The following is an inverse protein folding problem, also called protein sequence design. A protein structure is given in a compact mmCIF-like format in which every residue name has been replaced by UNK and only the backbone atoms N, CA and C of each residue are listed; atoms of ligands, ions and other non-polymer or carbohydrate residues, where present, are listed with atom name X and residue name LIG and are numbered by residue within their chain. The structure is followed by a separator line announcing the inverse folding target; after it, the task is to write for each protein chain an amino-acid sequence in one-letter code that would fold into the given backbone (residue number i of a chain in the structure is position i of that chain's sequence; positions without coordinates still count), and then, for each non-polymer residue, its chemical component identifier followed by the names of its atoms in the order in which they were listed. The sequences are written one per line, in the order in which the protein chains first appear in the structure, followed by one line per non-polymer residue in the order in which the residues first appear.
data_IF_046387863129
#
_entry.id   IF_046387863129
#
_cell.length_a   1.000
_cell.length_b   1.000
_cell.length_c   1.000
_cell.angle_alpha   90.00
_cell.angle_beta   90.00
_cell.angle_gamma   90.00
#
_symmetry.space_group_name_H-M   'P 1'
#
loop_
_entity.id
_entity.type
_entity.pdbx_description
1 polymer ?
#
# COMPACT_ATOMS: atom_id res chain seq x y z
N UNK A 1 19.21 33.65 -70.97
CA UNK A 1 17.66 33.02 -71.31
C UNK A 1 17.99 31.89 -69.48
N UNK A 2 17.06 31.91 -68.87
CA UNK A 2 17.14 31.24 -67.10
C UNK A 2 17.91 30.18 -67.05
N UNK A 3 18.57 30.45 -65.92
CA UNK A 3 18.26 29.79 -64.44
C UNK A 3 17.49 28.52 -64.64
N UNK A 4 18.61 27.76 -64.10
CA UNK A 4 18.24 26.90 -63.07
C UNK A 4 19.61 26.25 -62.42
N UNK A 5 19.34 27.14 -60.72
CA UNK A 5 20.25 26.82 -60.02
C UNK A 5 19.31 25.34 -59.22
N UNK A 6 20.23 24.25 -59.52
CA UNK A 6 19.87 22.81 -58.39
C UNK A 6 20.12 23.02 -56.65
N UNK A 7 19.25 23.47 -55.79
CA UNK A 7 19.48 23.72 -54.95
C UNK A 7 18.96 22.07 -54.23
N UNK A 8 20.18 21.30 -54.00
CA UNK A 8 20.65 20.40 -53.25
C UNK A 8 20.19 20.19 -51.92
N UNK A 9 18.82 20.49 -51.62
CA UNK A 9 18.68 20.72 -49.95
C UNK A 9 18.22 19.27 -49.45
N UNK A 10 19.03 18.39 -49.00
CA UNK A 10 19.39 17.49 -48.06
C UNK A 10 18.84 17.73 -46.49
N UNK A 11 17.45 17.65 -46.76
CA UNK A 11 16.78 17.58 -45.37
C UNK A 11 16.74 16.54 -44.66
N UNK A 12 18.13 17.01 -43.83
CA UNK A 12 19.28 15.75 -42.70
C UNK A 12 17.44 15.69 -41.64
N UNK A 13 16.43 14.65 -42.03
CA UNK A 13 15.61 14.35 -40.73
C UNK A 13 16.83 14.03 -39.86
N UNK A 14 17.50 14.86 -38.92
CA UNK A 14 17.61 14.36 -36.86
C UNK A 14 16.45 13.67 -36.58
N UNK A 15 15.10 13.17 -37.27
CA UNK A 15 14.87 12.45 -36.15
C UNK A 15 16.19 12.05 -35.31
N UNK A 16 16.13 12.60 -33.92
CA UNK A 16 16.93 12.01 -33.61
C UNK A 16 16.63 10.32 -32.72
N UNK A 17 17.22 9.73 -33.72
CA UNK A 17 16.98 8.17 -33.72
C UNK A 17 17.75 7.93 -31.96
N UNK A 18 16.99 7.56 -31.17
CA UNK A 18 16.96 7.41 -30.22
C UNK A 18 17.55 5.72 -30.21
N UNK A 19 18.43 5.26 -30.53
CA UNK A 19 19.71 4.58 -31.64
C UNK A 19 20.49 4.01 -30.16
N UNK A 20 20.61 4.63 -29.04
CA UNK A 20 21.12 4.12 -27.95
C UNK A 20 20.27 3.01 -26.81
N UNK A 21 19.12 3.07 -26.71
CA UNK A 21 18.70 1.71 -25.69
C UNK A 21 17.77 0.97 -26.18
N UNK A 22 19.20 -0.39 -26.71
CA UNK A 22 19.02 -1.37 -27.05
C UNK A 22 19.25 -2.39 -25.75
N UNK A 23 17.86 -2.84 -25.31
CA UNK A 23 18.36 -3.90 -24.60
C UNK A 23 18.03 -3.88 -22.79
N UNK A 24 17.63 -2.63 -22.22
CA UNK A 24 17.77 -2.60 -20.91
C UNK A 24 16.11 -3.13 -20.72
N UNK A 25 16.41 -4.24 -19.70
CA UNK A 25 15.48 -4.88 -19.05
C UNK A 25 15.22 -4.51 -17.80
N UNK A 26 14.03 -4.76 -17.14
CA UNK A 26 13.80 -5.30 -15.83
C UNK A 26 13.05 -6.87 -15.57
N UNK A 27 13.36 -6.84 -14.21
CA UNK A 27 13.05 -7.89 -13.88
C UNK A 27 11.83 -7.99 -12.97
N UNK A 28 10.63 -9.02 -13.03
CA UNK A 28 9.64 -9.91 -11.93
C UNK A 28 9.86 -11.02 -11.51
N UNK A 29 9.82 -11.07 -10.38
CA UNK A 29 9.88 -12.34 -9.89
C UNK A 29 8.40 -12.35 -9.12
N UNK A 30 7.52 -13.06 -9.28
CA UNK A 30 6.26 -13.68 -8.04
C UNK A 30 6.47 -15.25 -7.58
N UNK A 31 6.06 -15.41 -6.37
CA UNK A 31 6.35 -16.16 -5.86
C UNK A 31 4.64 -16.39 -4.55
N UNK A 32 3.96 -17.43 -5.21
CA UNK A 32 2.90 -17.81 -3.89
C UNK A 32 3.27 -18.84 -3.04
N UNK A 33 2.55 -18.68 -1.71
CA UNK A 33 3.37 -19.78 -1.22
C UNK A 33 2.24 -21.15 -0.94
N UNK A 34 2.12 -21.63 -1.01
CA UNK A 34 1.32 -23.26 -1.14
C UNK A 34 0.30 -22.90 -1.51
N UNK A 35 -0.09 -21.95 -2.57
CA UNK A 35 -0.71 -21.79 -3.70
C UNK A 35 -1.02 -21.19 -5.18
N UNK A 36 -1.28 -22.08 -5.87
CA UNK A 36 -1.14 -22.16 -7.60
C UNK A 36 -1.71 -20.82 -7.92
N UNK A 37 -0.72 -20.09 -8.66
CA UNK A 37 -2.09 -18.55 -8.96
C UNK A 37 -0.97 -18.60 -10.53
N UNK A 38 -2.00 -18.10 -11.19
CA UNK A 38 -2.05 -17.28 -12.68
C UNK A 38 -1.63 -15.85 -12.23
N UNK A 39 -0.52 -15.04 -12.77
CA UNK A 39 -0.18 -13.52 -12.75
C UNK A 39 -0.69 -12.82 -13.97
N UNK A 40 -0.97 -11.70 -13.87
CA UNK A 40 -0.56 -10.88 -14.86
C UNK A 40 0.00 -9.64 -14.80
N UNK A 41 -0.08 -8.96 -16.12
CA UNK A 41 0.67 -7.51 -16.07
C UNK A 41 -0.24 -6.81 -16.81
N UNK A 42 -0.33 -5.66 -16.26
CA UNK A 42 -1.39 -5.22 -17.03
C UNK A 42 -2.46 -5.50 -17.56
N UNK A 43 -2.56 -6.68 -16.82
CA UNK A 43 -4.53 -7.64 -17.67
C UNK A 43 -4.08 -8.68 -18.39
N UNK A 44 -2.91 -8.57 -18.95
CA UNK A 44 -2.37 -9.81 -19.75
C UNK A 44 -1.85 -10.62 -18.65
N UNK A 45 -2.15 -12.15 -19.08
CA UNK A 45 -1.50 -13.44 -18.71
C UNK A 45 0.26 -13.43 -18.69
N UNK A 46 0.54 -13.64 -18.17
CA UNK A 46 2.33 -13.54 -17.76
C UNK A 46 2.22 -14.89 -18.15
N UNK A 47 2.55 -15.55 -16.40
CA UNK A 47 2.22 -17.13 -16.25
C UNK A 47 2.10 -17.76 -14.97
N UNK A 48 1.98 -18.68 -14.79
CA UNK A 48 1.74 -19.28 -13.20
C UNK A 48 2.63 -18.97 -12.27
N UNK A 49 2.44 -18.83 -11.18
CA UNK A 49 3.88 -18.27 -9.89
C UNK A 49 4.03 -19.80 -9.54
N UNK A 50 5.40 -20.14 -9.18
CA UNK A 50 6.50 -18.90 -9.36
C UNK A 50 7.30 -19.02 -10.34
N UNK A 51 7.57 -18.17 -11.12
CA UNK A 51 8.02 -17.33 -12.28
C UNK A 51 9.14 -16.43 -11.71
N UNK A 52 9.88 -16.07 -12.89
CA UNK A 52 10.84 -15.25 -13.22
C UNK A 52 10.47 -14.93 -14.62
N UNK A 53 10.68 -13.89 -14.58
CA UNK A 53 10.83 -13.02 -15.89
C UNK A 53 11.50 -11.84 -16.36
N UNK A 54 12.81 -11.83 -16.83
CA UNK A 54 14.14 -10.76 -16.81
C UNK A 54 13.70 -10.09 -18.22
N UNK A 55 12.73 -9.85 -18.90
CA UNK A 55 13.26 -9.31 -20.28
C UNK A 55 11.71 -8.63 -20.24
N UNK A 56 11.35 -7.85 -19.19
CA UNK A 56 9.91 -6.77 -19.51
C UNK A 56 10.77 -5.20 -19.72
N UNK A 57 9.92 -4.70 -19.89
CA UNK A 57 10.43 -2.93 -20.28
C UNK A 57 10.43 -2.80 -19.18
N UNK A 58 11.42 -1.57 -18.82
CA UNK A 58 11.18 -0.24 -17.36
C UNK A 58 9.50 0.00 -17.86
N UNK A 59 9.06 0.10 -16.32
CA UNK A 59 7.96 1.03 -16.32
C UNK A 59 7.20 0.65 -15.25
N UNK A 60 5.98 1.56 -15.03
CA UNK A 60 5.06 0.74 -13.61
C UNK A 60 3.78 -0.13 -14.47
N UNK A 61 3.39 -1.15 -13.68
CA UNK A 61 2.67 -1.64 -13.73
C UNK A 61 1.78 -2.08 -13.12
N UNK A 62 0.58 -2.66 -13.41
CA UNK A 62 -0.55 -3.36 -12.63
C UNK A 62 -0.54 -5.02 -12.76
N UNK A 63 0.19 -5.57 -11.22
CA UNK A 63 0.13 -6.83 -10.95
C UNK A 63 -0.59 -7.44 -10.79
N UNK A 64 -1.66 -8.64 -10.83
CA UNK A 64 -2.95 -8.74 -10.86
C UNK A 64 -2.41 -10.52 -10.93
N UNK A 65 -2.63 -11.28 -9.47
CA UNK A 65 -2.26 -12.74 -8.90
C UNK A 65 -3.63 -13.45 -8.56
N UNK A 66 -3.81 -14.39 -9.10
CA UNK A 66 -5.19 -14.97 -9.54
C UNK A 66 -5.01 -16.52 -9.03
N UNK A 67 -5.35 -16.49 -7.79
CA UNK A 67 -4.97 -18.23 -7.10
C UNK A 67 -6.12 -18.93 -8.09
N UNK A 68 -5.64 -20.26 -8.03
CA UNK A 68 -6.29 -21.39 -9.11
C UNK A 68 -7.67 -21.97 -8.24
N UNK A 69 -7.38 -21.55 -7.17
CA UNK A 69 -8.25 -22.45 -5.78
C UNK A 69 -9.58 -20.75 -6.02
N UNK A 70 -10.70 -20.80 -6.22
CA UNK A 70 -11.91 -20.31 -6.73
C UNK A 70 -12.37 -19.48 -5.24
N UNK A 71 -11.77 -20.51 -4.11
CA UNK A 71 -12.33 -19.93 -2.70
C UNK A 71 -11.24 -18.86 -2.31
N UNK A 72 -10.18 -18.58 -2.68
CA UNK A 72 -9.25 -17.14 -2.14
C UNK A 72 -9.31 -16.60 -3.32
N UNK A 73 -9.03 -15.22 -2.38
CA UNK A 73 -9.06 -13.82 -3.41
C UNK A 73 -7.77 -13.27 -3.63
N UNK A 74 -8.11 -13.03 -4.98
CA UNK A 74 -6.99 -12.42 -6.13
C UNK A 74 -6.42 -11.26 -5.36
N UNK A 75 -5.12 -10.91 -5.79
CA UNK A 75 -4.79 -9.83 -5.53
C UNK A 75 -4.68 -8.71 -6.28
N UNK A 76 -4.40 -7.64 -6.30
CA UNK A 76 -3.96 -6.67 -7.22
C UNK A 76 -2.89 -5.38 -6.51
N UNK A 77 -1.79 -4.86 -7.22
CA UNK A 77 -1.06 -4.36 -6.87
C UNK A 77 -0.60 -3.41 -7.62
N UNK A 78 -0.08 -2.18 -7.94
CA UNK A 78 1.08 -1.67 -8.84
C UNK A 78 2.33 -1.54 -8.37
N UNK A 79 3.85 -2.01 -9.32
CA UNK A 79 5.18 -2.37 -8.87
C UNK A 79 5.57 -1.36 -10.33
N UNK A 80 6.88 -0.53 -9.61
CA UNK A 80 7.87 -0.42 -10.35
C UNK A 80 8.73 -1.20 -10.84
N UNK A 81 8.93 -1.68 -12.07
CA UNK A 81 10.02 -2.04 -12.94
C UNK A 81 11.08 -1.55 -13.43
N UNK A 82 12.56 -1.21 -12.68
CA UNK A 82 13.33 -0.28 -12.91
C UNK A 82 14.08 -1.09 -13.84
N UNK A 83 14.90 -0.38 -14.72
CA UNK A 83 16.46 -1.56 -15.54
C UNK A 83 17.30 -1.68 -14.94
N UNK A 84 17.54 -2.85 -14.73
CA UNK A 84 18.54 -3.61 -14.79
C UNK A 84 18.27 -4.33 -13.21
N UNK A 85 17.08 -4.16 -12.25
CA UNK A 85 16.36 -4.08 -11.07
C UNK A 85 15.29 -5.07 -11.60
N UNK A 86 15.41 -6.20 -10.47
CA UNK A 86 14.71 -7.27 -10.52
C UNK A 86 13.51 -6.78 -8.93
N UNK A 87 12.44 -6.78 -9.11
CA UNK A 87 11.19 -6.80 -8.04
C UNK A 87 10.90 -7.75 -8.14
N UNK A 88 10.72 -8.17 -6.53
CA UNK A 88 10.09 -9.64 -6.13
C UNK A 88 8.78 -9.42 -5.18
N UNK A 89 7.83 -10.35 -6.05
CA UNK A 89 6.51 -10.54 -5.06
C UNK A 89 6.40 -12.01 -4.32
N UNK A 90 6.24 -11.63 -3.12
CA UNK A 90 5.60 -12.94 -2.48
C UNK A 90 4.66 -12.74 -1.79
N UNK A 91 3.71 -13.98 -1.89
CA UNK A 91 2.13 -13.39 -2.04
C UNK A 91 1.51 -14.93 -1.14
N UNK A 92 0.85 -14.85 -0.10
CA UNK A 92 -0.14 -15.68 0.76
C UNK A 92 -1.58 -15.48 0.79
N UNK A 93 -2.42 -15.79 -0.74
CA UNK A 93 -3.76 -15.73 -0.71
C UNK A 93 -4.48 -16.69 0.76
N UNK A 94 -5.41 -15.86 0.96
CA UNK A 94 -6.34 -16.25 1.61
C UNK A 94 -7.88 -16.69 0.97
N UNK A 95 -8.45 -16.95 1.72
CA UNK A 95 -10.04 -16.64 1.51
C UNK A 95 -10.93 -15.03 1.66
N UNK A 96 -10.12 -14.31 2.28
CA UNK A 96 -10.52 -13.06 2.64
C UNK A 96 -9.41 -11.96 2.20
N UNK A 97 -9.76 -10.79 2.15
CA UNK A 97 -8.42 -9.88 1.35
C UNK A 97 -7.41 -9.63 2.96
N UNK A 98 -8.57 -9.22 4.11
CA UNK A 98 -7.17 -9.18 5.55
C UNK A 98 -6.89 -10.41 6.04
N UNK A 99 -7.16 -11.79 5.42
CA UNK A 99 -6.37 -12.68 5.86
C UNK A 99 -4.88 -13.16 4.55
N UNK A 100 -5.67 -12.53 4.10
CA UNK A 100 -4.18 -12.86 2.62
C UNK A 100 -2.96 -11.72 3.12
N UNK A 101 -2.26 -12.20 2.39
CA UNK A 101 -0.25 -11.27 3.17
C UNK A 101 0.75 -11.64 2.16
N UNK A 102 1.59 -10.70 2.64
CA UNK A 102 2.48 -10.79 1.57
C UNK A 102 3.86 -9.75 1.09
N UNK A 103 4.93 -9.80 1.15
CA UNK A 103 6.10 -8.37 0.64
C UNK A 103 6.08 -8.52 -0.55
N UNK A 104 6.63 -7.32 -1.14
CA UNK A 104 7.52 -7.06 -2.41
C UNK A 104 8.73 -6.34 -1.55
N UNK A 105 9.35 -6.37 -2.90
CA UNK A 105 10.39 -6.00 -2.56
C UNK A 105 11.23 -5.18 -3.89
N UNK A 106 11.11 -3.61 -3.36
CA UNK A 106 12.32 -2.68 -4.73
C UNK A 106 12.92 -2.17 -4.53
N UNK A 107 13.68 -2.30 -5.65
CA UNK A 107 15.51 -1.31 -5.30
C UNK A 107 15.08 0.10 -5.76
N UNK A 108 15.32 1.13 -5.15
CA UNK A 108 15.54 2.29 -6.25
C UNK A 108 17.69 2.93 -5.74
N UNK A 109 17.57 3.05 -7.23
CA UNK A 109 18.97 3.89 -6.63
C UNK A 109 18.91 5.31 -6.27
N UNK A 110 19.79 5.19 -4.94
CA UNK A 110 20.04 6.78 -4.26
C UNK A 110 20.76 7.88 -5.58
N UNK A 111 20.77 8.63 -4.62
CA UNK A 111 21.32 10.03 -5.55
C UNK A 111 23.14 9.91 -5.18
N UNK A 112 23.04 10.04 -3.65
CA UNK A 112 24.44 9.45 -3.30
C UNK A 112 24.92 8.18 -3.11
N UNK A 113 26.16 7.49 -4.11
CA UNK A 113 25.96 5.88 -4.31
C UNK A 113 27.00 5.83 -3.28
N UNK A 114 27.00 6.22 -2.13
CA UNK A 114 27.74 5.82 -1.06
C UNK A 114 27.38 5.32 0.00
N UNK A 115 25.85 5.61 0.09
CA UNK A 115 25.05 5.12 1.05
C UNK A 115 24.12 4.41 0.78
N UNK A 116 23.67 3.97 1.46
CA UNK A 116 22.29 2.48 1.41
C UNK A 116 21.49 2.91 2.41
N UNK A 117 19.85 2.55 2.52
CA UNK A 117 19.01 2.78 3.04
C UNK A 117 17.63 1.38 2.84
N UNK A 118 17.30 1.30 4.09
CA UNK A 118 15.85 0.54 4.10
C UNK A 118 14.46 1.25 4.04
N UNK A 119 13.50 1.07 3.72
CA UNK A 119 12.10 1.51 3.68
C UNK A 119 11.38 0.90 3.61
N UNK A 120 10.33 0.56 5.15
CA UNK A 120 9.74 -0.27 5.52
C UNK A 120 8.20 0.48 5.48
N UNK A 121 7.23 -0.15 4.54
CA UNK A 121 5.81 0.66 4.28
C UNK A 121 5.29 -0.92 4.56
N UNK A 122 3.95 -0.98 5.59
CA UNK A 122 3.20 -1.69 5.74
C UNK A 122 1.93 -1.62 5.94
N UNK A 123 0.95 -3.02 5.71
CA UNK A 123 -0.42 -2.54 5.20
C UNK A 123 -1.61 -3.68 6.31
N UNK A 124 -1.89 -2.89 7.68
CA UNK A 124 -2.37 -1.65 7.81
C UNK A 124 -1.01 -0.91 7.95
N UNK A 125 -0.70 0.56 8.47
CA UNK A 125 -0.19 1.03 9.04
C UNK A 125 0.37 1.00 10.11
N UNK A 126 1.30 1.43 10.65
CA UNK A 126 1.86 1.40 12.13
C UNK A 126 2.15 -0.02 13.23
N UNK A 127 2.69 -1.06 11.97
CA UNK A 127 3.76 -2.02 12.48
C UNK A 127 5.30 -1.23 12.85
N UNK A 128 5.09 -2.60 13.79
CA UNK A 128 7.03 -2.41 14.51
C UNK A 128 7.33 -3.45 13.72
N UNK A 129 8.99 -2.44 13.41
CA UNK A 129 9.86 -2.93 12.48
C UNK A 129 11.37 -3.28 13.30
N UNK A 130 12.03 -4.13 13.75
CA UNK A 130 13.17 -4.33 13.98
C UNK A 130 13.92 -4.97 12.77
N UNK A 131 15.53 -4.35 12.56
CA UNK A 131 16.06 -4.67 11.58
C UNK A 131 17.70 -5.18 12.51
N UNK A 132 17.78 -6.06 11.99
CA UNK A 132 19.03 -7.08 12.69
C UNK A 132 18.71 -7.02 14.28
N UNK A 133 17.54 -7.45 14.53
CA UNK A 133 17.27 -7.60 16.30
C UNK A 133 17.41 -6.49 16.75
N UNK A 134 17.93 -5.42 15.99
CA UNK A 134 18.21 -3.99 16.67
C UNK A 134 16.97 -2.91 16.74
N UNK A 135 17.06 -1.61 17.19
CA UNK A 135 15.84 -0.94 17.15
C UNK A 135 14.40 -0.71 16.64
N UNK A 136 13.65 -0.92 17.37
CA UNK A 136 11.82 -0.80 16.84
C UNK A 136 11.63 0.34 16.60
N UNK A 137 10.97 0.86 15.26
CA UNK A 137 10.46 1.75 14.46
C UNK A 137 9.38 1.27 14.43
N UNK A 138 8.40 2.44 13.81
CA UNK A 138 7.17 1.88 13.57
C UNK A 138 7.11 2.54 11.76
N UNK A 139 6.60 1.16 11.02
CA UNK A 139 6.22 1.72 9.98
C UNK A 139 5.08 2.74 9.74
N UNK A 140 4.93 3.87 7.93
CA UNK A 140 6.54 3.72 7.62
C UNK A 140 7.41 4.51 7.97
N UNK A 141 8.56 3.62 8.06
CA UNK A 141 9.93 4.36 8.06
C UNK A 141 10.98 4.30 7.06
N UNK A 142 11.86 4.93 7.16
CA UNK A 142 13.48 4.64 6.62
C UNK A 142 14.52 4.81 7.18
N UNK A 143 15.22 3.47 7.32
CA UNK A 143 16.64 3.35 7.95
C UNK A 143 18.12 3.58 7.03
N UNK A 144 18.42 4.90 7.31
CA UNK A 144 19.72 5.48 6.22
C UNK A 144 20.86 4.40 7.24
N UNK A 145 21.67 4.35 6.30
CA UNK A 145 23.42 4.00 6.79
C UNK A 145 23.14 2.62 7.02
N UNK A 146 22.32 2.00 6.31
CA UNK A 146 22.23 0.00 6.67
C UNK A 146 23.33 -0.29 6.09
N UNK A 147 24.06 -0.90 6.32
CA UNK A 147 25.54 -1.55 5.92
C UNK A 147 25.13 -2.94 4.72
N UNK A 148 26.06 -2.41 3.40
CA UNK A 148 26.02 -3.33 2.61
C UNK A 148 25.89 -4.74 2.92
N UNK A 149 25.01 -5.63 2.52
CA UNK A 149 24.96 -7.15 2.85
C UNK A 149 23.89 -8.09 3.06
N UNK A 150 23.84 -9.06 3.82
CA UNK A 150 22.43 -9.73 4.43
C UNK A 150 21.83 -9.28 5.27
N UNK A 151 20.99 -8.68 5.91
CA UNK A 151 20.06 -8.15 6.88
C UNK A 151 18.68 -8.98 7.37
N UNK A 152 18.50 -9.28 7.95
CA UNK A 152 17.30 -9.78 8.81
C UNK A 152 16.32 -8.53 8.92
N UNK A 153 14.67 -8.56 9.08
CA UNK A 153 13.99 -7.88 9.43
C UNK A 153 12.73 -8.71 9.77
N UNK A 154 11.81 -8.47 11.19
CA UNK A 154 11.00 -8.79 11.72
C UNK A 154 9.81 -7.63 11.48
N UNK A 155 8.58 -7.65 11.20
CA UNK A 155 7.54 -6.81 11.12
C UNK A 155 6.25 -7.74 12.17
N UNK A 156 5.73 -6.53 13.57
CA UNK A 156 4.74 -6.90 14.09
C UNK A 156 3.78 -6.44 14.31
N UNK A 157 2.47 -6.48 14.37
CA UNK A 157 1.47 -6.01 14.80
C UNK A 157 0.16 -6.80 15.56
N UNK A 158 -0.11 -6.21 17.24
CA UNK A 158 -1.61 -6.84 17.48
C UNK A 158 -2.50 -7.36 16.35
N UNK A 159 -2.58 -8.57 16.63
CA UNK A 159 -3.74 -9.14 15.71
C UNK A 159 -3.55 -9.58 14.60
N UNK A 160 -2.22 -9.76 14.26
CA UNK A 160 -1.45 -9.98 12.54
C UNK A 160 -0.77 -11.13 12.71
N UNK A 161 -0.07 -11.59 12.01
CA UNK A 161 0.14 -12.79 11.26
C UNK A 161 1.96 -11.72 11.73
N UNK A 162 3.11 -12.29 12.66
CA UNK A 162 3.98 -11.59 12.29
C UNK A 162 5.01 -12.27 11.23
N UNK A 163 5.89 -11.53 10.72
CA UNK A 163 6.48 -11.91 9.06
C UNK A 163 8.14 -11.38 9.44
N UNK A 164 8.94 -12.58 9.65
CA UNK A 164 10.34 -12.79 9.46
C UNK A 164 10.97 -13.05 8.30
N UNK A 165 11.67 -11.95 7.68
CA UNK A 165 12.53 -12.23 6.27
C UNK A 165 13.81 -11.69 6.31
N UNK A 166 14.81 -12.04 5.35
CA UNK A 166 15.99 -11.86 4.63
C UNK A 166 15.99 -10.71 3.69
N UNK A 167 17.13 -9.35 3.40
CA UNK A 167 16.81 -8.90 2.40
C UNK A 167 18.64 -8.78 2.19
N UNK A 168 18.97 -8.50 1.26
CA UNK A 168 20.41 -8.36 1.08
C UNK A 168 20.08 -6.47 0.46
N UNK A 169 20.98 -5.70 1.26
CA UNK A 169 20.96 -4.39 1.14
C UNK A 169 22.50 -3.71 0.22
N UNK A 170 22.42 -3.19 -1.03
CA UNK A 170 23.35 -2.85 -1.98
C UNK A 170 23.54 -1.69 -1.69
N UNK A 171 24.89 -1.10 -1.73
CA UNK A 171 25.17 0.59 -1.47
C UNK A 171 24.99 1.18 -3.13
N UNK A 172 24.66 2.29 -2.59
CA UNK A 172 23.96 3.37 -3.90
C UNK A 172 22.51 2.85 -4.19
N UNK A 173 21.94 2.11 -3.28
CA UNK A 173 20.39 1.58 -3.64
C UNK A 173 19.67 1.82 -2.45
N UNK A 174 18.29 2.47 -2.32
CA UNK A 174 17.08 2.04 -0.93
C UNK A 174 16.43 0.65 -1.20
N UNK A 175 16.66 -0.14 -0.62
CA UNK A 175 15.67 -1.41 -0.65
C UNK A 175 14.07 -1.42 -0.22
N UNK A 176 13.13 -1.30 -0.76
CA UNK A 176 11.86 -0.83 -0.39
C UNK A 176 11.40 -1.85 -0.03
N UNK A 177 10.67 -2.10 1.48
CA UNK A 177 10.06 -3.64 1.79
C UNK A 177 8.35 -3.04 2.10
N UNK A 178 7.84 -3.72 1.07
CA UNK A 178 6.29 -2.86 1.40
C UNK A 178 5.64 -4.06 1.87
N UNK A 179 4.85 -4.44 2.78
CA UNK A 179 4.80 -5.61 3.91
C UNK A 179 2.56 -5.66 3.71
N UNK A 180 2.18 -6.51 3.69
CA UNK A 180 0.78 -6.35 4.01
C UNK A 180 0.68 -7.92 4.80
N UNK A 181 0.28 -7.43 6.16
CA UNK A 181 0.15 -8.32 7.28
C UNK A 181 -0.92 -8.80 7.28
N UNK A 182 -1.37 -10.32 7.31
CA UNK A 182 -2.29 -11.21 7.38
C UNK A 182 -2.79 -11.16 8.98
N UNK A 183 -4.48 -10.90 9.07
CA UNK A 183 -5.00 -10.85 9.66
C UNK A 183 -5.18 -12.20 10.72
N UNK A 184 -4.79 -12.26 11.87
CA UNK A 184 -5.02 -13.60 12.31
C UNK A 184 -6.72 -14.15 12.59
N UNK A 185 -6.94 -14.93 12.07
CA UNK A 185 -8.23 -15.61 12.35
C UNK A 185 -8.45 -15.15 13.94
N UNK A 186 -9.79 -14.75 14.46
CA UNK A 186 -10.13 -14.54 16.15
C UNK A 186 -10.76 -16.88 15.75
N UNK A 187 -9.87 -17.42 16.97
CA UNK A 187 -10.47 -18.58 17.09
C UNK A 187 -12.21 -18.36 17.56
N UNK A 188 -12.76 -18.95 17.15
CA UNK A 188 -14.15 -19.23 17.51
C UNK A 188 -14.63 -20.11 18.77
N UNK A 189 -15.05 -19.09 19.57
CA UNK A 189 -15.72 -19.00 21.05
C UNK A 189 -15.97 -20.82 21.42
N UNK A 190 -16.65 -21.54 19.86
CA UNK A 190 -16.86 -22.79 20.04
C UNK A 190 -15.81 -23.80 19.58
N UNK A 191 -14.44 -23.82 19.64
CA UNK A 191 -13.86 -24.31 19.70
C UNK A 191 -12.89 -24.19 21.20
N UNK A 192 -13.32 -23.22 22.16
CA UNK A 192 -12.67 -23.41 23.22
C UNK A 192 -13.98 -24.48 24.32
N UNK A 193 -13.77 -25.20 24.28
CA UNK A 193 -14.45 -26.03 25.46
C UNK A 193 -13.73 -25.75 26.70
N UNK A 194 -14.77 -25.07 28.00
CA UNK A 194 -15.04 -24.29 28.96
C UNK A 194 -14.29 -25.93 29.98
N UNK A 195 -13.10 -25.54 30.41
CA UNK A 195 -12.42 -26.44 31.72
C UNK A 195 -13.41 -25.54 32.61
N UNK A 196 -14.44 -25.80 33.12
CA UNK A 196 -15.38 -26.14 34.12
C UNK A 196 -14.73 -25.36 35.55
N UNK A 197 -14.16 -24.43 35.85
CA UNK A 197 -13.70 -24.44 37.50
C UNK A 197 -15.13 -23.95 38.19
N UNK A 198 -16.06 -24.32 38.73
CA UNK A 198 -16.75 -23.75 39.64
C UNK A 198 -16.29 -22.97 40.67
N UNK A 199 -16.69 -21.50 40.84
CA UNK A 199 -17.41 -20.85 42.22
C UNK A 199 -16.00 -19.71 42.19
N UNK A 200 -17.58 -18.42 42.18
CA UNK A 200 -17.69 -17.49 42.97
C UNK A 200 -19.50 -16.98 42.53
N UNK A 201 -19.99 -16.41 44.16
CA UNK A 201 -20.97 -16.14 44.38
C UNK A 201 -21.51 -14.63 43.91
N UNK A 202 -23.01 -14.88 43.91
CA UNK A 202 -23.45 -13.42 43.28
C UNK A 202 -23.52 -12.85 44.38
N UNK A 203 -23.58 -11.04 44.32
CA UNK A 203 -24.05 -10.20 45.27
C UNK A 203 -24.57 -9.31 43.97
N UNK A 204 -25.98 -9.15 43.76
CA UNK A 204 -26.60 -8.31 43.29
C UNK A 204 -27.03 -6.43 43.99
N UNK A 205 -26.49 -5.99 43.43
CA UNK A 205 -27.59 -4.48 43.57
C UNK A 205 -27.60 -3.76 42.40
N UNK A 206 -28.58 -2.97 41.95
CA UNK A 206 -28.71 -2.13 40.46
C UNK A 206 -29.49 -0.75 41.96
N UNK A 207 -29.54 0.25 41.45
CA UNK A 207 -29.68 0.83 40.57
C UNK A 207 -29.26 2.42 41.10
N UNK A 208 -29.43 3.76 40.02
CA UNK A 208 -29.63 4.91 40.01
C UNK A 208 -29.89 5.64 38.29
N UNK A 209 -30.95 6.15 37.80
CA UNK A 209 -31.56 6.65 36.84
C UNK A 209 -31.47 8.11 36.52
N UNK A 210 -31.56 8.25 35.09
CA UNK A 210 -32.27 10.16 35.31
C UNK A 210 -31.65 11.15 34.32
N UNK A 211 -31.60 10.82 33.50
CA UNK A 211 -32.14 12.38 31.94
C UNK A 211 -30.70 13.31 31.82
N UNK A 212 -31.19 13.86 30.64
CA UNK A 212 -31.32 14.33 29.10
C UNK A 212 -30.74 15.33 28.72
N UNK A 213 -31.05 16.14 27.29
CA UNK A 213 -30.19 16.42 26.45
C UNK A 213 -30.28 17.64 26.13
N UNK A 214 -29.90 17.88 24.75
CA UNK A 214 -29.68 18.75 23.47
C UNK A 214 -29.41 20.35 23.41
N UNK A 215 -28.94 20.11 22.00
CA UNK A 215 -28.76 21.28 21.29
C UNK A 215 -27.53 22.69 21.69
N UNK A 216 -26.81 23.39 20.10
CA UNK A 216 -27.35 24.79 19.90
C UNK A 216 -26.27 24.44 18.41
N UNK A 217 -27.12 24.57 17.33
CA UNK A 217 -26.68 24.86 15.93
C UNK A 217 -26.29 26.44 16.05
N UNK A 218 -25.49 27.01 14.65
CA UNK A 218 -25.40 28.16 14.16
C UNK A 218 -24.32 28.60 13.01
N UNK A 219 -24.26 28.02 11.68
CA UNK A 219 -24.08 28.47 10.66
C UNK A 219 -23.16 29.82 10.18
N UNK A 220 -22.38 29.49 8.88
CA UNK A 220 -21.61 30.22 7.92
C UNK A 220 -21.29 31.51 7.71
N UNK A 221 -19.99 31.83 7.24
CA UNK A 221 -20.20 31.65 5.43
C UNK A 221 -19.37 31.22 4.51
N UNK A 222 -19.61 31.34 3.07
CA UNK A 222 -19.10 30.52 2.03
C UNK A 222 -18.06 31.28 1.70
N UNK A 223 -17.30 30.57 0.42
CA UNK A 223 -16.73 30.69 -1.04
C UNK A 223 -16.54 29.23 -1.38
N UNK A 224 -16.69 29.26 -2.81
CA UNK A 224 -17.21 28.09 -3.71
C UNK A 224 -15.80 27.42 -4.11
N UNK A 225 -16.05 26.28 -4.39
CA UNK A 225 -15.24 24.62 -5.06
C UNK A 225 -16.42 23.95 -5.28
N UNK A 226 -16.59 23.47 -6.69
CA UNK A 226 -17.86 22.86 -7.30
C UNK A 226 -18.09 21.63 -6.75
N UNK A 227 -19.30 21.30 -6.19
CA UNK A 227 -19.75 20.45 -5.13
C UNK A 227 -20.56 19.71 -6.29
N UNK A 228 -20.03 17.94 -6.20
CA UNK A 228 -21.12 17.04 -6.19
C UNK A 228 -21.66 16.91 -4.71
N UNK A 229 -22.66 17.11 -4.69
CA UNK A 229 -23.38 16.58 -3.08
C UNK A 229 -23.19 15.57 -2.81
N UNK A 230 -21.89 14.30 -3.11
CA UNK A 230 -21.74 12.91 -2.11
C UNK A 230 -20.84 13.50 -1.14
N UNK A 231 -20.98 12.11 -0.31
CA UNK A 231 -19.82 12.76 1.02
C UNK A 231 -19.69 11.36 1.04
N UNK A 232 -18.46 11.11 1.98
CA UNK A 232 -17.42 9.92 1.78
C UNK A 232 -17.17 9.97 3.60
N UNK A 233 -17.77 9.28 4.05
CA UNK A 233 -18.42 8.20 5.09
C UNK A 233 -16.69 7.40 5.36
N UNK A 234 -15.93 7.93 6.76
CA UNK A 234 -14.72 7.54 7.00
C UNK A 234 -15.28 6.17 8.27
N UNK A 235 -14.84 5.42 7.98
CA UNK A 235 -15.11 4.12 8.74
C UNK A 235 -13.81 4.07 9.68
N UNK A 236 -14.01 2.82 10.59
CA UNK A 236 -12.92 2.56 11.91
C UNK A 236 -11.91 1.98 11.15
N UNK A 237 -11.14 2.70 11.73
CA UNK A 237 -9.35 2.66 11.15
C UNK A 237 -8.61 1.59 12.54
N UNK A 238 -8.91 1.64 13.58
CA UNK A 238 -7.91 1.43 14.80
C UNK A 238 -6.66 2.05 14.97
N UNK A 239 -6.42 3.09 13.81
CA UNK A 239 -5.14 4.09 13.61
C UNK A 239 -5.70 5.51 14.95
N UNK A 240 -4.58 5.37 16.52
CA UNK A 240 -4.77 6.28 16.97
C UNK A 240 -3.92 7.58 16.73
N UNK A 241 -4.04 8.58 16.37
CA UNK A 241 -3.16 9.73 16.69
C UNK A 241 -4.20 11.00 17.28
N UNK A 242 -3.01 11.30 18.34
CA UNK A 242 -3.47 12.48 19.04
C UNK A 242 -4.70 11.90 20.21
N UNK A 243 -4.80 10.51 20.51
CA UNK A 243 -6.17 10.05 21.57
C UNK A 243 -6.74 10.02 20.59
N UNK A 244 -6.79 10.22 19.23
CA UNK A 244 -8.51 9.88 18.33
C UNK A 244 -8.29 9.33 17.42
N UNK A 245 -8.89 8.25 16.98
CA UNK A 245 -9.35 7.53 15.84
C UNK A 245 -9.40 8.17 14.57
N UNK A 246 -8.29 7.96 13.61
CA UNK A 246 -8.14 8.38 12.22
C UNK A 246 -7.62 7.81 10.99
N UNK A 247 -8.24 8.92 10.05
CA UNK A 247 -7.56 8.00 8.32
C UNK A 247 -6.68 9.03 8.01
N UNK A 248 -5.84 8.69 7.49
CA UNK A 248 -4.62 9.30 6.37
C UNK A 248 -5.32 10.02 5.53
N UNK A 249 -4.93 11.21 5.35
CA UNK A 249 -5.75 11.83 3.63
C UNK A 249 -4.52 12.19 3.19
N UNK A 250 -4.23 11.86 1.98
CA UNK A 250 -2.84 11.37 0.97
C UNK A 250 -2.95 12.55 -0.15
N UNK A 251 -1.77 12.70 -0.60
CA UNK A 251 -1.58 13.58 -1.90
C UNK A 251 -2.02 12.92 -3.50
N UNK A 252 -2.11 11.91 -3.25
CA UNK A 252 -2.40 11.11 -4.38
C UNK A 252 -3.05 9.82 -3.99
N UNK A 253 -3.81 9.09 -5.02
CA UNK A 253 -4.38 7.86 -4.41
C UNK A 253 -3.36 6.72 -4.55
N UNK A 254 -2.46 6.69 -3.32
CA UNK A 254 -1.16 5.78 -3.02
C UNK A 254 -0.99 5.81 -2.01
N UNK A 255 -0.51 5.09 -1.48
CA UNK A 255 0.02 4.50 0.02
C UNK A 255 1.54 5.33 0.17
N UNK A 256 1.84 5.68 -1.14
CA UNK A 256 3.40 6.28 -1.33
C UNK A 256 3.44 7.74 -1.29
N UNK A 257 2.33 7.96 -1.30
CA UNK A 257 2.12 9.33 -1.51
C UNK A 257 2.03 10.49 -0.12
N UNK A 258 2.71 11.79 -0.33
CA UNK A 258 2.43 12.83 0.95
C UNK A 258 0.98 12.40 1.69
N UNK A 259 1.97 12.47 3.08
CA UNK A 259 0.13 12.74 4.06
C UNK A 259 -0.01 13.88 4.06
N UNK A 260 -1.29 14.44 3.54
CA UNK A 260 -1.81 15.95 3.74
C UNK A 260 -2.48 16.00 5.04
N UNK A 261 -2.72 15.11 6.16
CA UNK A 261 -2.96 15.48 7.15
C UNK A 261 -3.97 13.88 7.73
N UNK A 262 -5.16 14.27 8.59
CA UNK A 262 -5.60 13.44 9.33
C UNK A 262 -6.98 13.46 9.37
N UNK A 263 -7.91 12.79 9.07
CA UNK A 263 -9.81 13.03 9.24
C UNK A 263 -9.91 12.13 10.35
N UNK A 264 -10.78 12.47 11.57
CA UNK A 264 -12.11 11.62 12.27
C UNK A 264 -12.47 10.39 11.69
N UNK A 265 -11.81 9.09 12.11
CA UNK A 265 -12.84 8.26 12.13
C UNK A 265 -14.22 8.53 12.48
N UNK A 266 -15.69 7.88 11.84
CA UNK A 266 -17.15 7.66 11.92
C UNK A 266 -17.41 9.08 11.56
N UNK A 267 -16.45 10.03 10.81
CA UNK A 267 -16.84 11.18 10.53
C UNK A 267 -17.36 11.23 8.80
N UNK A 268 -17.89 12.10 8.45
CA UNK A 268 -18.35 12.64 7.25
C UNK A 268 -17.61 13.56 6.31
N UNK A 269 -17.60 13.59 4.97
CA UNK A 269 -16.01 14.44 4.30
C UNK A 269 -17.19 14.60 3.03
N UNK A 270 -16.82 16.09 2.73
CA UNK A 270 -17.21 16.17 0.94
C UNK A 270 -16.54 15.39 0.39
N UNK A 271 -17.01 14.89 -0.81
CA UNK A 271 -16.55 14.23 -1.61
C UNK A 271 -15.66 15.04 -2.83
N UNK A 272 -14.28 14.57 -3.10
CA UNK A 272 -13.68 15.52 -4.01
C UNK A 272 -13.81 15.13 -5.22
N UNK A 273 -14.25 14.09 -5.64
CA UNK A 273 -15.26 13.84 -7.37
C UNK A 273 -14.86 12.37 -7.42
N UNK A 274 -14.05 12.16 -8.42
CA UNK A 274 -13.87 10.54 -9.05
C UNK A 274 -13.49 10.09 -7.66
N UNK A 275 -14.03 8.38 -7.39
CA UNK A 275 -12.56 7.98 -6.74
C UNK A 275 -12.30 6.86 -8.29
N UNK A 276 -10.69 6.70 -7.58
CA UNK A 276 -9.82 5.66 -7.77
C UNK A 276 -10.09 4.39 -7.84
N UNK A 277 -9.01 3.17 -8.17
CA UNK A 277 -9.18 1.73 -7.90
C UNK A 277 -8.70 1.84 -6.47
N UNK A 278 -9.20 1.34 -5.17
CA UNK A 278 -8.81 1.58 -4.01
C UNK A 278 -8.59 2.64 -3.07
N UNK A 279 -9.57 3.77 -3.63
CA UNK A 279 -9.56 5.37 -2.82
C UNK A 279 -10.75 5.98 -3.26
N UNK A 280 -11.19 6.81 -2.33
CA UNK A 280 -12.27 7.91 -2.37
C UNK A 280 -11.58 9.65 -2.36
N UNK A 281 -12.16 9.94 -3.10
CA UNK A 281 -10.80 11.36 -3.22
C UNK A 281 -12.13 11.97 -2.14
N UNK A 282 -11.45 13.12 -1.25
CA UNK A 282 -12.33 13.61 -0.37
C UNK A 282 -11.51 15.19 -0.82
N UNK A 283 -12.68 16.47 -0.01
CA UNK A 283 -12.32 17.72 0.11
C UNK A 283 -11.59 17.57 1.06
N UNK A 284 -10.02 17.95 1.71
CA UNK A 284 -9.51 18.29 2.80
C UNK A 284 -8.52 19.59 2.88
N UNK A 285 -8.77 20.51 3.55
CA UNK A 285 -8.40 21.85 4.14
C UNK A 285 -8.71 22.47 2.69
N UNK A 286 -9.94 22.64 2.01
CA UNK A 286 -10.41 23.56 1.00
C UNK A 286 -9.14 22.44 -0.23
N UNK A 287 -8.64 21.32 -0.36
CA UNK A 287 -7.84 21.12 -1.46
C UNK A 287 -7.96 19.46 -1.68
N UNK A 288 -8.05 19.13 -2.75
CA UNK A 288 -8.14 17.57 -3.11
C UNK A 288 -7.79 16.78 -2.35
N UNK A 289 -7.68 15.53 -1.77
CA UNK A 289 -7.20 14.53 -0.85
C UNK A 289 -7.64 13.33 -1.20
N UNK A 290 -7.02 11.75 -0.75
CA UNK A 290 -6.95 10.78 -1.04
C UNK A 290 -7.11 9.99 0.53
N UNK A 291 -8.41 9.20 0.64
CA UNK A 291 -8.10 8.02 1.74
C UNK A 291 -8.47 6.60 1.17
N UNK A 292 -8.06 5.62 1.47
CA UNK A 292 -8.41 4.27 1.18
C UNK A 292 -9.77 4.14 1.28
N UNK A 293 -10.20 3.17 0.48
CA UNK A 293 -11.82 2.82 0.17
C UNK A 293 -11.84 1.29 1.29
N UNK A 294 -10.89 1.12 1.56
CA UNK A 294 -11.06 0.24 2.81
C UNK A 294 -11.08 0.58 3.93
N UNK A 295 -11.31 1.92 4.33
CA UNK A 295 -11.61 2.73 5.66
C UNK A 295 -12.69 3.98 5.32
N UNK A 296 -12.81 3.92 4.10
CA UNK A 296 -14.14 4.97 3.61
C UNK A 296 -15.09 4.24 2.40
N UNK A 297 -16.00 5.04 2.50
CA UNK A 297 -17.38 4.82 1.50
C UNK A 297 -18.08 5.72 0.70
N UNK A 298 -18.54 6.11 -0.20
CA UNK A 298 -19.75 7.09 -0.73
C UNK A 298 -20.87 7.32 0.12
N UNK A 299 -21.35 7.92 0.12
CA UNK A 299 -22.78 7.98 0.88
C UNK A 299 -23.86 8.85 -0.50
#
# INVERSE_FOLDING_TARGET
MKRFLIAILASIFLSGCSLLDKNTTAGLQVITTDKPSSVFLDGQFLEKAPLIQKNIKPGTYGVRIEPDDPSLVPYETSVTLRKGLLTVITWKPDTRPELSGGVIYEMEPLKNKQQSEVSFITIPDGAIVALDGHEKEFAPVIVPGVEPGQHEFEITLPSYESQQHTINVVQGYRMIVRVKLAKLEAISESEMEPAVSENEEVIETSPIDTTEPLDIKQSSPSAEATQSGQLVRILPTNFIQDGKEVLRVRSAPSTESITLGFVEANTTQPAGGESKLGWNSIVFNGSLGWVSSDYSRLE
#
